data_IF_061164653619
#
_entry.id   IF_061164653619
#
_cell.length_a   1.000
_cell.length_b   1.000
_cell.length_c   1.000
_cell.angle_alpha   90.00
_cell.angle_beta   90.00
_cell.angle_gamma   90.00
#
_symmetry.space_group_name_H-M   'P 1'
#
loop_
_entity.id
_entity.type
_entity.pdbx_description
1 polymer ?
#
# COMPACT_ATOMS: atom_id res chain seq x y z
N UNK A 1 16.12 -6.93 -42.39
CA UNK A 1 15.30 -6.22 -41.42
C UNK A 1 15.25 -6.96 -40.11
N UNK A 2 16.03 -6.61 -39.07
CA UNK A 2 16.19 -7.28 -37.60
C UNK A 2 14.70 -7.04 -37.14
N UNK A 3 13.66 -8.35 -36.54
CA UNK A 3 12.66 -8.32 -35.94
C UNK A 3 13.40 -8.53 -34.34
N UNK A 4 13.33 -7.63 -33.58
CA UNK A 4 13.56 -8.11 -31.99
C UNK A 4 12.59 -8.28 -31.13
N UNK A 5 12.28 -9.31 -30.61
CA UNK A 5 11.30 -9.22 -29.61
C UNK A 5 11.01 -8.19 -28.48
N UNK A 6 10.00 -7.66 -28.45
CA UNK A 6 10.09 -6.75 -27.34
C UNK A 6 9.60 -7.87 -25.74
N UNK A 7 10.36 -7.34 -25.11
CA UNK A 7 9.40 -8.32 -24.24
C UNK A 7 8.25 -7.33 -23.22
N UNK A 8 6.89 -7.90 -23.40
CA UNK A 8 5.98 -6.80 -23.19
C UNK A 8 5.81 -7.19 -21.70
N UNK A 9 5.49 -6.40 -20.78
CA UNK A 9 5.66 -6.68 -19.34
C UNK A 9 3.90 -7.06 -19.07
N UNK A 10 3.98 -8.75 -18.30
CA UNK A 10 2.82 -9.21 -18.20
C UNK A 10 2.17 -8.41 -17.02
N UNK A 11 0.55 -8.12 -17.35
CA UNK A 11 -0.02 -6.98 -16.69
C UNK A 11 -0.01 -7.60 -14.96
N UNK A 12 0.58 -6.83 -14.17
CA UNK A 12 0.59 -6.69 -12.66
C UNK A 12 -0.81 -6.79 -12.22
N UNK A 13 -0.76 -8.10 -11.26
CA UNK A 13 -2.03 -8.28 -10.73
C UNK A 13 -2.66 -7.09 -9.86
N UNK A 14 -3.83 -6.94 -10.17
CA UNK A 14 -5.10 -5.50 -9.37
C UNK A 14 -4.48 -5.30 -7.72
N UNK A 15 -3.92 -6.71 -6.95
CA UNK A 15 -3.36 -6.53 -5.45
C UNK A 15 -2.09 -5.65 -5.45
N UNK A 16 -0.98 -5.70 -6.75
CA UNK A 16 0.06 -5.01 -6.48
C UNK A 16 0.18 -3.36 -6.85
N UNK A 17 -1.28 -3.36 -7.47
CA UNK A 17 -1.39 -1.83 -7.97
C UNK A 17 -2.42 -0.95 -7.20
N UNK A 18 -3.36 -2.00 -6.70
CA UNK A 18 -4.33 -1.31 -5.73
C UNK A 18 -3.62 -0.57 -4.77
N UNK A 19 -4.51 0.69 -4.06
CA UNK A 19 -3.87 1.19 -3.14
C UNK A 19 -4.14 0.40 -1.72
N UNK A 20 -3.20 0.38 -0.92
CA UNK A 20 -3.17 -0.13 0.53
C UNK A 20 -4.22 0.84 1.49
N UNK A 21 -5.33 0.50 1.89
CA UNK A 21 -6.10 1.20 2.99
C UNK A 21 -4.70 1.37 4.35
N UNK A 22 -5.79 2.93 5.06
CA UNK A 22 -4.48 3.16 6.20
C UNK A 22 -5.89 2.49 7.18
N UNK A 23 -5.15 2.35 8.27
CA UNK A 23 -5.52 1.27 9.32
C UNK A 23 -6.33 2.23 9.99
N UNK A 24 -7.48 1.66 10.53
CA UNK A 24 -8.26 2.08 11.49
C UNK A 24 -7.80 2.58 12.58
N UNK A 25 -8.09 3.99 12.83
CA UNK A 25 -8.03 5.12 13.91
C UNK A 25 -7.82 4.28 15.39
N UNK A 26 -6.97 3.57 16.47
CA UNK A 26 -7.35 3.11 17.77
C UNK A 26 -8.27 3.68 18.22
N UNK A 27 -9.21 2.73 18.74
CA UNK A 27 -10.31 3.09 19.75
C UNK A 27 -9.56 3.92 20.62
N UNK A 28 -10.37 5.21 21.13
CA UNK A 28 -10.47 5.87 22.46
C UNK A 28 -10.08 5.48 23.69
N UNK A 29 -10.30 4.24 24.18
CA UNK A 29 -10.59 3.73 25.32
C UNK A 29 -10.35 2.35 24.85
N UNK A 30 -8.66 1.57 24.99
CA UNK A 30 -8.51 -0.10 24.84
C UNK A 30 -8.66 -0.25 26.39
N UNK A 31 -9.63 -1.66 26.16
CA UNK A 31 -9.49 -2.13 27.27
C UNK A 31 -9.58 -3.54 27.02
N UNK A 32 -8.85 -4.60 27.73
CA UNK A 32 -8.20 -5.95 28.21
C UNK A 32 -8.92 -6.40 29.41
N UNK A 33 -10.21 -7.44 29.18
CA UNK A 33 -10.71 -7.65 30.43
C UNK A 33 -11.44 -6.79 31.56
N UNK A 34 -11.41 -5.28 30.55
CA UNK A 34 -12.31 -4.41 31.41
C UNK A 34 -10.96 -3.41 32.18
N UNK A 35 -10.06 -3.73 32.08
CA UNK A 35 -9.06 -3.26 32.66
C UNK A 35 -8.43 -1.69 31.35
N UNK A 36 -8.18 -0.89 31.65
CA UNK A 36 -7.33 0.71 30.48
C UNK A 36 -6.41 -0.01 30.12
N UNK A 37 -6.23 -0.64 28.74
CA UNK A 37 -4.70 -1.08 27.88
C UNK A 37 -4.41 -0.17 27.17
N UNK A 38 -3.40 0.05 26.92
CA UNK A 38 -2.41 1.05 26.01
C UNK A 38 -2.42 0.59 24.98
N UNK A 39 -3.38 0.76 23.84
CA UNK A 39 -3.49 0.64 22.41
C UNK A 39 -2.21 0.95 21.95
N UNK A 40 -0.79 0.10 22.05
CA UNK A 40 0.64 0.80 21.54
C UNK A 40 0.26 0.16 19.99
N UNK A 41 -0.72 -0.87 19.99
CA UNK A 41 -0.14 -1.31 18.13
C UNK A 41 -1.52 -0.41 17.53
N UNK A 42 -2.29 0.36 17.87
CA UNK A 42 -3.48 1.11 17.08
C UNK A 42 -2.27 2.18 16.99
N UNK A 43 -1.78 3.07 18.20
CA UNK A 43 -0.84 4.28 18.50
C UNK A 43 0.16 3.87 17.34
N UNK A 44 0.98 2.87 16.76
CA UNK A 44 1.56 2.91 16.08
C UNK A 44 1.63 3.51 14.82
N UNK A 45 0.29 2.82 14.53
CA UNK A 45 -0.48 3.31 12.84
C UNK A 45 -0.52 4.75 12.50
N UNK A 46 -0.77 5.47 13.60
CA UNK A 46 -0.61 6.81 13.54
C UNK A 46 0.88 7.77 13.60
N UNK A 47 1.53 6.77 13.86
CA UNK A 47 3.05 7.25 13.92
C UNK A 47 3.33 7.95 12.31
N UNK A 48 3.58 9.13 12.06
CA UNK A 48 4.22 10.11 10.59
C UNK A 48 5.12 8.73 10.37
N UNK A 49 6.30 8.08 10.76
CA UNK A 49 7.20 7.11 10.20
C UNK A 49 6.22 6.34 9.60
N UNK A 50 5.25 5.42 9.91
CA UNK A 50 4.15 4.67 9.19
C UNK A 50 3.12 5.19 8.26
N UNK A 51 2.90 6.28 8.54
CA UNK A 51 2.06 7.28 7.68
C UNK A 51 2.62 7.18 6.42
N UNK A 52 4.18 8.37 6.27
CA UNK A 52 5.15 8.01 5.30
C UNK A 52 5.40 6.99 4.39
N UNK A 53 5.36 6.09 5.43
CA UNK A 53 5.89 4.49 4.66
C UNK A 53 4.86 4.15 3.76
N UNK A 54 3.40 3.89 4.28
CA UNK A 54 2.18 3.77 2.89
C UNK A 54 2.21 5.15 2.76
N UNK A 55 2.31 5.98 2.37
CA UNK A 55 2.36 7.18 0.89
C UNK A 55 3.38 6.26 -0.29
N UNK A 56 4.59 6.16 0.73
CA UNK A 56 5.62 6.05 -0.60
C UNK A 56 5.75 4.58 -0.76
N UNK A 57 4.58 3.20 -0.43
CA UNK A 57 4.58 2.03 -0.92
C UNK A 57 2.86 2.70 -2.32
N UNK A 58 2.06 3.20 -1.68
CA UNK A 58 0.95 3.42 -2.68
C UNK A 58 1.42 4.90 -3.60
N UNK A 59 2.57 5.01 -3.66
CA UNK A 59 3.45 6.01 -5.11
C UNK A 59 3.82 5.27 -5.76
N UNK A 60 4.11 3.71 -5.19
CA UNK A 60 5.09 2.81 -5.86
C UNK A 60 3.80 2.28 -6.66
N UNK A 61 3.17 1.85 -6.08
CA UNK A 61 1.95 0.69 -6.76
C UNK A 61 1.19 1.98 -8.07
N UNK A 62 1.17 2.90 -7.58
CA UNK A 62 0.47 3.74 -8.99
C UNK A 62 1.24 4.20 -10.10
N UNK A 63 2.66 4.24 -9.63
CA UNK A 63 3.24 4.17 -10.90
C UNK A 63 3.74 2.84 -11.37
N UNK A 64 3.06 1.59 -10.59
CA UNK A 64 3.41 0.22 -11.21
C UNK A 64 2.28 0.36 -12.00
N UNK A 65 0.94 0.86 -11.62
CA UNK A 65 -0.34 0.92 -12.51
C UNK A 65 -0.26 1.57 -13.97
N UNK A 66 0.62 2.60 -13.95
CA UNK A 66 1.03 3.63 -15.05
C UNK A 66 2.03 2.13 -16.34
N UNK A 67 2.69 1.44 -15.93
CA UNK A 67 3.63 1.61 -16.23
C UNK A 67 2.83 -0.16 -17.38
N UNK A 68 2.15 -0.50 -16.28
CA UNK A 68 1.15 -1.64 -16.78
C UNK A 68 0.26 -1.21 -18.05
N UNK A 69 0.05 0.03 -17.82
CA UNK A 69 -0.72 0.66 -19.15
C UNK A 69 0.08 0.85 -19.88
N UNK A 70 0.96 1.41 -20.48
CA UNK A 70 1.80 1.53 -21.55
C UNK A 70 2.17 0.90 -22.67
N UNK A 71 2.39 -0.64 -22.26
CA UNK A 71 2.46 -1.47 -22.81
C UNK A 71 0.73 -2.08 -24.16
N UNK A 72 -0.17 -1.42 -23.86
CA UNK A 72 -1.68 -1.94 -24.27
C UNK A 72 -1.91 -0.92 -25.60
N UNK A 73 -1.13 0.40 -26.43
CA UNK A 73 -1.12 0.50 -27.31
C UNK A 73 0.28 0.08 -28.63
#
# INVERSE_FOLDING_TARGET
MVSVPVMVYRPLPAALTAPIPPPPAPPARCTLDGAGAVCVSDALALLPMWQAALEMCNADRARAALLGRSDGQ
#
